data_IF_379373024510
#
_entry.id   IF_379373024510
#
_cell.length_a   1.000
_cell.length_b   1.000
_cell.length_c   1.000
_cell.angle_alpha   90.00
_cell.angle_beta   90.00
_cell.angle_gamma   90.00
#
_symmetry.space_group_name_H-M   'P 1'
#
loop_
_entity.id
_entity.type
_entity.pdbx_description
1 polymer ?
#
# COMPACT_ATOMS: atom_id res chain seq x y z
N UNK A 1 14.27 -17.81 -30.42
CA UNK A 1 13.32 -17.87 -29.33
C UNK A 1 14.00 -16.14 -28.79
N UNK A 2 13.01 -15.15 -28.70
CA UNK A 2 13.49 -14.27 -27.43
C UNK A 2 12.96 -14.38 -26.27
N UNK A 3 13.72 -14.44 -25.35
CA UNK A 3 13.56 -14.82 -23.90
C UNK A 3 12.48 -13.49 -23.41
N UNK A 4 11.27 -13.38 -23.30
CA UNK A 4 10.53 -12.86 -22.68
C UNK A 4 11.59 -12.35 -21.13
N UNK A 5 11.77 -11.40 -21.10
CA UNK A 5 12.36 -10.25 -19.58
C UNK A 5 11.12 -10.66 -18.50
N UNK A 6 10.79 -11.66 -18.58
CA UNK A 6 9.87 -11.44 -16.91
C UNK A 6 10.46 -11.23 -15.69
N UNK A 7 9.52 -10.02 -15.25
CA UNK A 7 10.17 -9.17 -14.36
C UNK A 7 10.32 -10.51 -12.93
N UNK A 8 11.49 -10.31 -12.19
CA UNK A 8 11.07 -11.11 -11.08
C UNK A 8 10.14 -10.75 -10.03
N UNK A 9 10.00 -11.96 -8.91
CA UNK A 9 8.90 -11.72 -8.14
C UNK A 9 9.61 -11.13 -7.01
N UNK A 10 8.31 -10.52 -6.07
CA UNK A 10 9.03 -9.69 -4.84
C UNK A 10 9.92 -10.76 -3.82
N UNK A 11 9.45 -12.22 -3.90
CA UNK A 11 10.25 -12.73 -3.42
C UNK A 11 11.77 -12.88 -4.19
N UNK A 12 12.26 -13.49 -5.65
CA UNK A 12 13.03 -13.13 -5.67
C UNK A 12 14.36 -11.66 -5.63
N UNK A 13 13.33 -10.91 -5.73
CA UNK A 13 14.23 -9.34 -5.47
C UNK A 13 14.31 -9.12 -4.32
N UNK A 14 13.85 -9.52 -3.24
CA UNK A 14 14.24 -9.39 -1.79
C UNK A 14 15.33 -10.26 -1.30
N UNK A 15 15.42 -11.16 -2.10
CA UNK A 15 16.70 -11.86 -1.99
C UNK A 15 16.39 -13.36 -1.81
N UNK A 16 14.82 -13.95 -1.75
CA UNK A 16 14.20 -14.96 -1.05
C UNK A 16 14.15 -15.59 0.20
N UNK A 17 13.81 -16.56 0.41
CA UNK A 17 13.44 -17.46 2.11
C UNK A 17 14.57 -16.63 3.10
N UNK A 18 16.12 -16.73 2.57
CA UNK A 18 16.80 -16.32 3.46
C UNK A 18 16.87 -14.96 4.09
N UNK A 19 16.21 -13.91 3.20
CA UNK A 19 15.78 -12.71 3.61
C UNK A 19 15.01 -12.73 4.74
N UNK A 20 13.47 -13.01 3.75
CA UNK A 20 12.65 -13.10 4.85
C UNK A 20 13.11 -14.08 5.90
N UNK A 21 13.54 -14.77 6.37
CA UNK A 21 13.90 -15.89 7.54
C UNK A 21 14.87 -14.66 8.48
N UNK A 22 15.66 -14.14 8.07
CA UNK A 22 16.42 -12.97 8.66
C UNK A 22 15.69 -12.06 9.23
N UNK A 23 14.72 -11.35 8.15
CA UNK A 23 13.56 -10.45 8.82
C UNK A 23 12.60 -10.99 10.19
N UNK A 24 11.93 -12.15 9.53
CA UNK A 24 11.50 -12.62 10.80
C UNK A 24 12.02 -13.42 12.03
N UNK A 25 12.90 -13.18 12.03
CA UNK A 25 14.27 -13.72 13.44
C UNK A 25 14.47 -11.97 13.94
N UNK A 26 14.73 -11.44 13.12
CA UNK A 26 15.17 -9.87 13.25
C UNK A 26 13.45 -9.34 14.07
N UNK A 27 12.51 -9.16 13.57
CA UNK A 27 11.23 -9.24 13.82
C UNK A 27 10.54 -9.88 15.23
N UNK A 28 10.67 -11.16 15.17
CA UNK A 28 10.32 -12.38 16.76
C UNK A 28 11.56 -11.93 17.50
N UNK A 29 12.34 -11.55 17.49
CA UNK A 29 13.39 -12.43 18.39
C UNK A 29 14.14 -10.53 19.43
N UNK A 30 14.15 -9.61 18.42
CA UNK A 30 14.52 -8.23 18.84
C UNK A 30 13.06 -7.25 19.05
N UNK A 31 12.42 -7.28 18.18
CA UNK A 31 11.43 -6.62 18.09
C UNK A 31 10.24 -6.73 19.49
N UNK A 32 9.90 -7.93 18.60
CA UNK A 32 8.29 -8.24 19.80
C UNK A 32 8.42 -8.29 21.03
N UNK A 33 9.90 -8.83 21.58
CA UNK A 33 10.45 -8.53 22.89
C UNK A 33 10.29 -7.99 23.79
N UNK A 34 10.39 -7.05 23.30
CA UNK A 34 10.90 -5.47 23.55
C UNK A 34 9.80 -4.73 23.54
N UNK A 35 8.54 -5.06 23.02
CA UNK A 35 7.56 -4.19 22.63
C UNK A 35 6.82 -4.31 23.72
N UNK A 36 6.12 -3.66 24.57
CA UNK A 36 4.73 -3.51 25.58
C UNK A 36 3.44 -4.22 24.88
N UNK A 37 3.10 -3.80 24.14
CA UNK A 37 1.70 -4.27 23.29
C UNK A 37 2.00 -5.57 22.96
N UNK A 38 2.90 -6.19 21.80
CA UNK A 38 3.10 -7.73 21.40
C UNK A 38 3.99 -8.21 22.21
N UNK A 39 4.91 -8.00 23.02
CA UNK A 39 5.20 -9.32 23.73
C UNK A 39 4.38 -10.13 24.35
N UNK A 40 3.12 -9.44 25.02
CA UNK A 40 2.38 -10.56 25.37
C UNK A 40 1.36 -11.31 24.79
N UNK A 41 1.11 -10.84 23.46
CA UNK A 41 0.40 -11.73 22.41
C UNK A 41 1.29 -12.80 21.65
N UNK A 42 2.56 -13.00 21.93
CA UNK A 42 3.87 -14.05 21.32
C UNK A 42 4.32 -14.55 22.65
N UNK A 43 3.98 -14.36 23.76
CA UNK A 43 4.84 -14.97 25.12
C UNK A 43 4.82 -16.88 24.95
N UNK A 44 3.96 -16.82 24.18
CA UNK A 44 3.98 -18.59 23.64
C UNK A 44 3.98 -19.16 22.67
N UNK A 45 4.50 -18.22 21.99
CA UNK A 45 4.73 -18.54 20.53
C UNK A 45 6.10 -19.50 20.24
N UNK A 46 5.55 -20.55 19.59
CA UNK A 46 6.81 -21.68 19.27
C UNK A 46 7.85 -21.27 18.72
N UNK A 47 9.09 -22.28 18.86
CA UNK A 47 10.59 -21.67 18.48
C UNK A 47 10.28 -21.49 16.86
N UNK A 48 9.86 -21.99 16.21
CA UNK A 48 9.43 -22.52 14.92
C UNK A 48 8.68 -21.12 13.93
N UNK A 49 8.12 -20.18 14.79
CA UNK A 49 7.18 -19.51 14.64
C UNK A 49 7.74 -18.28 13.44
N UNK A 50 9.07 -17.95 13.62
CA UNK A 50 9.52 -17.02 12.62
C UNK A 50 9.67 -17.24 11.14
N UNK A 51 10.02 -18.70 11.54
CA UNK A 51 10.02 -19.76 10.08
C UNK A 51 9.30 -19.71 9.20
N UNK A 52 8.16 -20.22 10.04
CA UNK A 52 6.46 -20.20 9.39
C UNK A 52 6.04 -19.35 8.72
N UNK A 53 6.41 -18.29 9.44
CA UNK A 53 5.75 -16.33 8.74
C UNK A 53 6.89 -16.27 7.90
N UNK A 54 8.32 -16.25 7.76
CA UNK A 54 9.11 -16.80 6.74
C UNK A 54 8.67 -17.03 5.49
N UNK A 55 8.12 -19.11 5.82
CA UNK A 55 7.25 -19.50 4.89
C UNK A 55 6.72 -19.03 4.19
N UNK A 56 5.06 -18.13 4.87
CA UNK A 56 4.38 -18.11 4.57
C UNK A 56 4.00 -16.59 3.86
N UNK A 57 5.02 -15.63 4.19
CA UNK A 57 5.33 -14.64 3.30
C UNK A 57 6.33 -15.26 2.12
N UNK A 58 6.75 -15.57 2.34
CA UNK A 58 7.82 -16.56 0.64
C UNK A 58 6.60 -17.05 -0.36
N UNK A 59 5.36 -17.84 0.37
CA UNK A 59 4.61 -17.89 -0.91
C UNK A 59 3.71 -16.89 -1.30
N UNK A 60 3.44 -16.01 -0.46
CA UNK A 60 2.65 -14.70 -0.93
C UNK A 60 3.23 -13.92 -1.79
N UNK A 61 4.58 -13.40 -1.52
CA UNK A 61 5.29 -12.93 -2.69
C UNK A 61 6.08 -13.14 -3.66
N UNK A 62 5.33 -14.44 -3.99
CA UNK A 62 5.94 -15.56 -5.60
C UNK A 62 7.01 -16.46 -5.51
N UNK A 63 7.32 -16.64 -4.38
CA UNK A 63 7.93 -18.05 -3.94
C UNK A 63 7.65 -19.12 -3.90
N UNK A 64 7.89 -20.43 -3.64
CA UNK A 64 7.49 -21.57 -3.60
C UNK A 64 6.25 -21.92 -3.08
N UNK A 65 4.99 -22.78 -3.25
CA UNK A 65 3.76 -23.08 -2.14
C UNK A 65 4.27 -23.75 -0.52
N UNK A 66 5.28 -23.73 -0.64
CA UNK A 66 5.81 -24.49 0.72
C UNK A 66 5.20 -24.30 1.81
N UNK A 67 4.57 -22.91 1.99
CA UNK A 67 3.88 -22.99 3.41
C UNK A 67 2.45 -23.83 3.17
N UNK A 68 1.61 -23.99 2.13
CA UNK A 68 0.14 -24.43 1.58
C UNK A 68 0.81 -26.09 1.99
N UNK A 69 2.08 -26.55 1.22
CA UNK A 69 2.55 -27.97 1.48
C UNK A 69 2.58 -28.42 2.65
N UNK A 70 3.34 -27.68 3.46
CA UNK A 70 3.83 -28.07 5.03
C UNK A 70 2.65 -27.47 5.96
N UNK A 71 2.02 -26.78 5.78
CA UNK A 71 1.04 -25.84 7.28
C UNK A 71 -0.57 -25.98 6.63
N UNK A 72 -0.64 -26.46 5.30
CA UNK A 72 -1.93 -26.39 4.92
C UNK A 72 -2.86 -24.90 4.41
N UNK A 73 -1.93 -24.23 4.14
CA UNK A 73 -2.64 -23.17 3.57
C UNK A 73 -3.19 -21.86 3.89
N UNK A 74 -3.82 -21.10 3.75
CA UNK A 74 -4.38 -19.93 3.98
C UNK A 74 -5.79 -20.07 5.00
N UNK A 75 -5.98 -21.14 4.49
CA UNK A 75 -6.89 -22.49 6.11
C UNK A 75 -6.43 -22.17 7.47
N UNK A 76 -5.24 -22.61 7.78
CA UNK A 76 -4.27 -22.72 8.49
C UNK A 76 -3.50 -21.59 9.14
N UNK A 77 -3.45 -20.42 7.87
CA UNK A 77 -2.87 -19.19 8.52
C UNK A 77 -4.12 -18.35 9.15
N UNK A 78 -5.59 -18.24 8.65
CA UNK A 78 -6.72 -17.78 9.30
C UNK A 78 -6.78 -18.57 10.73
N UNK A 79 -6.54 -19.99 10.93
CA UNK A 79 -6.70 -20.89 12.50
C UNK A 79 -5.88 -20.22 13.45
N UNK A 80 -4.67 -20.19 12.86
CA UNK A 80 -3.67 -18.98 13.86
C UNK A 80 -4.09 -18.29 14.24
N UNK A 81 -5.11 -17.03 14.01
CA UNK A 81 -5.42 -15.79 14.15
C UNK A 81 -7.00 -15.47 14.74
N UNK A 82 -7.80 -16.99 14.26
CA UNK A 82 -9.33 -16.70 15.16
C UNK A 82 -9.33 -16.92 16.51
N UNK A 83 -10.06 -15.73 17.16
CA UNK A 83 -10.23 -15.18 18.53
C UNK A 83 -9.51 -15.11 19.55
N UNK A 84 -8.88 -14.32 18.76
CA UNK A 84 -7.28 -13.51 19.54
C UNK A 84 -7.88 -12.15 19.84
N UNK A 85 -8.69 -11.62 19.38
CA UNK A 85 -9.52 -10.01 19.90
C UNK A 85 -8.24 -8.69 20.06
N UNK A 86 -7.56 -9.11 18.44
CA UNK A 86 -6.26 -8.18 18.40
C UNK A 86 -6.88 -6.68 17.83
N UNK A 87 -6.44 -5.91 18.77
CA UNK A 87 -6.79 -4.38 18.51
C UNK A 87 -5.93 -3.49 17.26
N UNK A 88 -6.68 -2.81 17.05
CA UNK A 88 -6.26 -1.77 15.76
C UNK A 88 -4.91 -1.05 16.01
N UNK A 89 -4.67 -0.98 17.31
CA UNK A 89 -3.34 -0.56 18.09
C UNK A 89 -2.19 -1.48 18.23
N UNK A 90 -2.81 -2.81 18.43
CA UNK A 90 -1.71 -3.39 18.00
C UNK A 90 -1.15 -4.53 16.66
N UNK A 91 -2.14 -3.90 15.33
CA UNK A 91 -2.10 -3.99 14.27
C UNK A 91 -1.28 -2.96 13.94
N UNK A 92 -1.47 -2.06 13.95
CA UNK A 92 -0.49 -0.55 13.66
C UNK A 92 0.64 -0.73 14.41
N UNK A 93 0.66 -1.40 15.41
CA UNK A 93 2.24 -1.94 16.42
C UNK A 93 2.94 -2.62 15.58
N UNK A 94 2.26 -4.09 15.26
CA UNK A 94 3.63 -4.93 14.66
C UNK A 94 3.44 -4.55 12.93
N UNK A 95 2.63 -3.67 12.43
CA UNK A 95 3.36 -3.69 11.01
C UNK A 95 4.18 -2.38 10.73
N UNK A 96 4.34 -1.23 11.98
CA UNK A 96 5.72 -0.62 12.00
C UNK A 96 6.76 -1.51 12.19
N UNK A 97 6.66 -2.07 13.31
CA UNK A 97 7.70 -3.23 13.39
C UNK A 97 8.35 -4.12 12.34
N UNK A 98 7.68 -5.04 12.01
CA UNK A 98 7.42 -5.31 10.82
C UNK A 98 9.07 -4.69 10.01
N UNK A 99 8.38 -3.24 9.23
CA UNK A 99 8.82 -2.61 8.43
C UNK A 99 10.22 -1.99 8.96
N UNK A 100 10.74 -1.50 10.16
CA UNK A 100 12.09 -1.31 10.59
C UNK A 100 12.49 -2.80 10.93
N UNK A 101 11.91 -3.89 10.95
CA UNK A 101 12.74 -5.24 11.01
C UNK A 101 13.07 -5.61 9.52
N UNK A 102 12.42 -4.96 8.56
CA UNK A 102 12.68 -4.95 7.00
C UNK A 102 13.58 -4.19 6.75
N UNK A 103 14.70 -3.00 7.14
CA UNK A 103 15.30 -2.01 6.86
C UNK A 103 16.02 -2.74 7.42
N UNK A 104 16.48 -3.19 8.71
CA UNK A 104 17.62 -4.04 9.86
C UNK A 104 17.89 -5.20 9.29
N UNK A 105 17.06 -5.92 8.62
CA UNK A 105 17.20 -7.50 7.84
C UNK A 105 17.92 -6.93 6.67
N UNK A 106 17.95 -5.99 6.04
CA UNK A 106 18.92 -5.31 4.81
C UNK A 106 18.08 -5.67 3.60
N UNK A 107 16.54 -5.73 3.67
CA UNK A 107 15.63 -5.99 2.65
C UNK A 107 15.73 -4.73 1.59
N UNK A 108 15.50 -4.99 0.43
CA UNK A 108 15.83 -3.68 -1.06
C UNK A 108 14.64 -2.06 -0.26
N UNK A 109 15.53 -1.50 -0.44
CA UNK A 109 14.92 0.17 0.21
C UNK A 109 14.07 0.76 -1.29
N UNK A 110 14.77 0.48 -2.26
CA UNK A 110 13.97 0.99 -3.52
C UNK A 110 12.38 0.85 -3.81
N UNK A 111 11.98 2.27 -3.76
CA UNK A 111 10.00 2.65 -3.55
C UNK A 111 9.48 1.89 -4.13
N UNK A 112 9.44 1.04 -5.32
CA UNK A 112 8.89 0.28 -6.14
C UNK A 112 8.65 -1.22 -4.74
N UNK A 113 9.60 -1.54 -4.54
CA UNK A 113 9.70 -2.94 -3.61
C UNK A 113 9.05 -2.57 -1.97
N UNK A 114 9.42 -1.41 -1.70
CA UNK A 114 9.80 -1.09 -0.38
C UNK A 114 7.45 -0.24 -0.51
N UNK A 115 6.89 0.19 -1.52
CA UNK A 115 5.59 0.16 -2.01
C UNK A 115 4.66 -1.06 -1.99
N UNK A 116 5.41 -2.28 -2.79
CA UNK A 116 4.50 -3.50 -2.73
C UNK A 116 4.53 -3.92 -1.17
N UNK A 117 5.81 -4.20 -0.84
CA UNK A 117 6.17 -4.90 0.41
C UNK A 117 4.76 -4.39 1.84
N UNK A 118 4.61 -3.01 1.78
CA UNK A 118 4.29 -2.07 3.02
C UNK A 118 2.63 -2.51 2.91
N UNK A 119 2.14 -2.35 1.42
CA UNK A 119 0.48 -2.95 0.78
C UNK A 119 0.40 -3.87 1.31
N UNK A 120 1.07 -4.79 1.02
CA UNK A 120 0.42 -6.06 1.94
C UNK A 120 0.41 -6.18 3.12
N UNK A 121 1.46 -5.76 3.83
CA UNK A 121 1.85 -6.12 5.22
C UNK A 121 0.34 -4.86 5.87
N UNK A 122 -0.20 -3.98 4.95
CA UNK A 122 -1.17 -3.11 5.66
C UNK A 122 -2.39 -4.09 5.51
N UNK A 123 -2.49 -4.14 4.47
CA UNK A 123 -3.83 -5.15 4.22
C UNK A 123 -3.77 -6.65 4.57
N UNK A 124 -3.06 -7.76 4.79
CA UNK A 124 -2.81 -8.75 5.19
C UNK A 124 -3.50 -8.32 6.81
N UNK A 125 -2.50 -7.33 7.48
CA UNK A 125 -2.43 -7.27 9.23
C UNK A 125 -4.34 -6.71 9.34
N UNK A 126 -4.84 -6.02 8.60
CA UNK A 126 -6.45 -5.64 8.51
C UNK A 126 -7.12 -6.69 8.56
N UNK A 127 -6.66 -7.88 7.49
CA UNK A 127 -7.11 -8.85 7.84
C UNK A 127 -7.54 -9.89 9.21
N UNK A 128 -6.25 -10.16 9.73
CA UNK A 128 -5.58 -10.68 10.86
C UNK A 128 -6.98 -10.12 11.90
N UNK A 129 -6.80 -8.95 12.08
CA UNK A 129 -7.85 -8.36 13.06
C UNK A 129 -9.49 -8.11 12.25
N UNK A 130 -9.88 -8.28 11.24
CA UNK A 130 -10.93 -8.65 11.09
C UNK A 130 -11.59 -10.34 11.49
N UNK A 131 -10.44 -11.45 11.08
CA UNK A 131 -10.95 -12.51 11.34
C UNK A 131 -10.65 -13.21 12.70
N UNK A 132 -9.59 -12.29 13.72
CA UNK A 132 -9.53 -12.15 15.65
C UNK A 132 -11.04 -12.12 15.94
N UNK A 133 -11.86 -11.64 15.40
CA UNK A 133 -12.67 -11.01 15.93
C UNK A 133 -13.50 -12.06 16.52
N UNK A 134 -14.37 -12.24 17.98
CA UNK A 134 -14.76 -13.01 18.70
C UNK A 134 -15.76 -13.28 17.69
N UNK A 135 -15.93 -14.88 17.46
CA UNK A 135 -17.68 -14.88 16.23
C UNK A 135 -17.32 -14.75 15.20
N UNK A 136 -15.92 -14.06 14.36
CA UNK A 136 -15.51 -13.91 13.57
C UNK A 136 -15.74 -15.16 12.34
N UNK A 137 -16.51 -15.27 11.44
CA UNK A 137 -16.69 -16.73 9.90
C UNK A 137 -15.71 -16.12 8.70
N UNK A 138 -14.36 -16.34 8.85
CA UNK A 138 -13.69 -15.78 7.25
C UNK A 138 -13.84 -16.76 6.29
N UNK A 139 -13.44 -16.46 4.91
CA UNK A 139 -13.40 -17.71 4.33
C UNK A 139 -12.35 -18.41 3.97
N UNK A 140 -12.54 -19.84 4.81
CA UNK A 140 -11.48 -20.88 5.14
C UNK A 140 -10.82 -21.48 4.00
N UNK A 141 -11.86 -21.58 2.63
CA UNK A 141 -11.60 -22.36 1.55
C UNK A 141 -11.08 -21.12 0.35
N UNK A 142 -10.03 -20.21 0.65
CA UNK A 142 -9.54 -19.51 -0.02
C UNK A 142 -8.24 -19.62 -0.66
N UNK A 143 -7.62 -19.47 -1.75
CA UNK A 143 -6.21 -20.07 -2.17
C UNK A 143 -5.04 -19.00 -0.97
N UNK A 144 -3.88 -19.19 -1.32
CA UNK A 144 -2.96 -18.23 -0.57
C UNK A 144 -2.93 -16.95 -1.15
N UNK A 145 -3.07 -15.70 -0.77
CA UNK A 145 -3.24 -14.39 -1.77
C UNK A 145 -1.82 -14.56 -2.45
N UNK A 146 -1.67 -14.26 -3.71
CA UNK A 146 -0.47 -13.84 -4.52
C UNK A 146 -0.30 -12.32 -4.20
N UNK A 147 0.55 -11.90 -3.90
CA UNK A 147 1.15 -10.39 -3.97
C UNK A 147 2.26 -9.96 -4.92
N UNK A 148 2.03 -9.43 -6.10
CA UNK A 148 2.92 -9.10 -7.13
C UNK A 148 3.30 -7.50 -6.51
N UNK A 149 3.86 -6.71 -7.17
CA UNK A 149 4.58 -5.55 -7.36
C UNK A 149 3.39 -4.24 -7.87
N UNK A 150 1.99 -4.54 -7.71
CA UNK A 150 0.88 -3.79 -7.88
C UNK A 150 0.71 -3.60 -9.25
N UNK A 151 0.57 -2.33 -9.66
CA UNK A 151 0.29 -1.76 -11.13
C UNK A 151 1.67 -1.17 -11.65
N UNK A 152 2.94 -1.28 -11.08
CA UNK A 152 3.87 -0.51 -11.09
C UNK A 152 5.54 -1.16 -10.63
N UNK A 153 5.78 -1.37 -12.41
CA UNK A 153 7.64 -1.74 -12.15
C UNK A 153 7.85 -0.59 -13.14
N UNK A 154 8.82 0.32 -13.19
CA UNK A 154 10.05 0.98 -14.17
C UNK A 154 10.23 -0.15 -14.48
N UNK A 155 10.57 -0.37 -16.16
CA UNK A 155 11.87 -1.06 -17.11
C UNK A 155 13.15 -1.20 -16.89
N UNK A 156 13.83 -1.88 -16.60
CA UNK A 156 15.34 -2.10 -17.36
C UNK A 156 15.59 -1.86 -18.36
N UNK A 157 16.23 -0.48 -18.83
CA UNK A 157 16.67 -0.01 -19.96
C UNK A 157 17.13 -1.01 -21.21
N UNK A 158 16.27 -0.49 -22.49
CA UNK A 158 17.00 -1.35 -23.41
C UNK A 158 16.38 -1.49 -24.75
N UNK A 159 15.18 -0.64 -24.99
CA UNK A 159 15.03 -0.34 -26.69
C UNK A 159 13.44 0.73 -26.50
N UNK A 160 13.38 1.63 -27.08
CA UNK A 160 12.43 2.73 -27.94
C UNK A 160 10.81 1.80 -27.67
N UNK A 161 10.20 2.18 -27.51
CA UNK A 161 9.03 3.33 -27.69
C UNK A 161 7.69 3.27 -26.54
N UNK A 162 7.49 4.48 -26.65
CA UNK A 162 6.68 5.42 -25.85
C UNK A 162 4.83 4.71 -25.25
N UNK A 163 5.02 4.36 -24.02
CA UNK A 163 3.66 5.29 -23.34
C UNK A 163 3.75 5.93 -22.15
N UNK A 164 3.21 7.35 -22.14
CA UNK A 164 3.41 8.04 -21.20
C UNK A 164 2.73 7.63 -19.90
N UNK A 165 2.64 7.84 -18.59
CA UNK A 165 3.70 8.49 -17.53
C UNK A 165 2.79 8.42 -16.32
N UNK A 166 3.40 8.19 -15.29
CA UNK A 166 3.51 9.17 -13.92
C UNK A 166 4.63 8.94 -13.06
N UNK A 167 5.89 9.86 -13.62
CA UNK A 167 6.23 10.01 -12.81
C UNK A 167 6.04 10.69 -11.71
N UNK A 168 6.81 10.73 -10.17
CA UNK A 168 7.07 11.60 -9.49
C UNK A 168 7.92 12.52 -9.97
N UNK A 169 7.48 13.20 -11.19
CA UNK A 169 8.50 14.27 -11.65
C UNK A 169 8.41 15.28 -10.67
N UNK A 170 9.67 16.04 -10.18
CA UNK A 170 10.03 17.44 -9.83
C UNK A 170 9.72 18.46 -11.03
N UNK A 171 8.02 18.57 -11.35
CA UNK A 171 7.91 19.20 -12.36
C UNK A 171 6.62 19.88 -11.56
N UNK A 172 6.61 21.63 -12.05
CA UNK A 172 5.75 22.43 -11.49
C UNK A 172 4.37 21.80 -11.99
N UNK A 173 3.42 21.62 -10.90
CA UNK A 173 2.15 21.52 -10.95
C UNK A 173 1.65 22.57 -11.82
N UNK A 174 0.94 22.43 -12.80
CA UNK A 174 0.34 23.43 -13.64
C UNK A 174 -1.65 23.44 -13.63
N UNK A 175 -1.99 24.53 -13.37
CA UNK A 175 -3.62 24.45 -13.94
C UNK A 175 -3.90 24.20 -15.01
N UNK A 176 -3.54 24.53 -16.04
CA UNK A 176 -3.61 23.75 -17.48
C UNK A 176 -3.56 22.47 -18.00
N UNK A 177 -2.68 21.37 -17.59
CA UNK A 177 -2.30 20.43 -17.62
C UNK A 177 -2.94 19.48 -16.45
N UNK A 178 -2.67 20.29 -14.67
CA UNK A 178 -3.11 19.19 -13.99
C UNK A 178 -4.67 19.34 -13.22
N UNK A 179 -5.23 21.13 -13.28
CA UNK A 179 -5.95 21.05 -12.52
C UNK A 179 -7.19 21.52 -13.13
N UNK A 180 -7.09 22.12 -14.37
CA UNK A 180 -8.55 22.34 -15.57
C UNK A 180 -9.07 20.60 -15.70
N UNK A 181 -8.36 19.60 -16.18
CA UNK A 181 -8.83 18.68 -16.91
C UNK A 181 -10.15 17.94 -15.14
N UNK A 182 -9.41 18.29 -14.02
CA UNK A 182 -10.28 17.56 -12.94
C UNK A 182 -11.64 18.07 -12.88
N UNK A 183 -12.07 19.44 -13.11
CA UNK A 183 -13.19 19.54 -13.44
C UNK A 183 -14.01 19.22 -14.65
N UNK A 184 -15.10 18.74 -14.67
CA UNK A 184 -15.94 17.96 -15.18
C UNK A 184 -16.81 19.08 -16.12
N UNK A 185 -16.91 19.30 -17.46
CA UNK A 185 -17.66 19.84 -17.93
C UNK A 185 -18.66 20.64 -17.42
N UNK A 186 -19.41 19.07 -16.37
CA UNK A 186 -20.85 19.24 -15.65
C UNK A 186 -20.42 20.38 -14.68
N UNK A 187 -19.40 19.76 -13.43
CA UNK A 187 -18.89 21.21 -12.55
C UNK A 187 -18.79 22.30 -13.37
N UNK A 188 -18.30 22.85 -14.36
CA UNK A 188 -18.03 24.19 -14.93
C UNK A 188 -19.56 24.55 -15.10
N UNK A 189 -20.54 23.90 -15.61
CA UNK A 189 -21.39 24.17 -15.91
C UNK A 189 -22.16 24.97 -14.84
N UNK A 190 -22.06 23.77 -13.50
CA UNK A 190 -22.78 24.31 -12.70
C UNK A 190 -22.55 25.47 -11.32
N UNK A 191 -21.42 25.37 -12.04
CA UNK A 191 -20.54 26.43 -11.08
C UNK A 191 -20.63 27.91 -12.42
N UNK A 192 -20.92 28.29 -13.20
CA UNK A 192 -20.84 29.31 -14.17
C UNK A 192 -21.92 30.27 -13.96
N UNK A 193 -22.79 30.45 -13.11
CA UNK A 193 -23.26 31.48 -12.48
C UNK A 193 -22.24 32.37 -11.43
N UNK A 194 -21.22 31.65 -11.37
CA UNK A 194 -20.27 32.20 -9.99
C UNK A 194 -19.05 32.63 -10.57
N UNK A 195 -18.49 31.34 -11.39
CA UNK A 195 -17.17 31.59 -11.64
C UNK A 195 -16.48 30.73 -12.74
N UNK A 196 -16.14 30.58 -13.91
CA UNK A 196 -15.75 29.75 -14.33
C UNK A 196 -14.80 28.54 -13.90
N UNK A 197 -14.92 27.26 -13.54
CA UNK A 197 -14.07 26.47 -13.47
C UNK A 197 -12.57 26.10 -14.36
N UNK A 198 -12.60 26.64 -15.61
CA UNK A 198 -11.56 26.11 -16.17
C UNK A 198 -10.75 27.72 -16.78
N UNK A 199 -11.50 28.76 -16.14
CA UNK A 199 -10.50 29.96 -16.05
C UNK A 199 -9.43 29.69 -15.07
N UNK A 200 -7.90 29.77 -15.35
CA UNK A 200 -7.07 30.13 -14.47
C UNK A 200 -7.49 30.99 -13.67
N UNK A 201 -7.95 32.44 -13.99
CA UNK A 201 -7.78 33.44 -13.45
C UNK A 201 -8.48 33.21 -12.11
N UNK A 202 -9.89 32.86 -12.21
CA UNK A 202 -11.00 32.60 -11.52
C UNK A 202 -10.52 31.65 -10.84
N UNK A 203 -9.86 30.27 -10.93
CA UNK A 203 -9.73 29.61 -9.93
C UNK A 203 -8.61 29.78 -9.17
N UNK A 204 -7.63 30.06 -9.77
CA UNK A 204 -6.77 30.96 -8.99
C UNK A 204 -7.20 31.94 -7.66
N UNK A 205 -8.08 32.81 -7.95
CA UNK A 205 -8.91 34.13 -6.98
C UNK A 205 -9.55 33.24 -6.28
N UNK A 206 -10.48 32.27 -6.74
CA UNK A 206 -10.74 31.65 -5.95
C UNK A 206 -10.57 30.40 -5.16
N UNK A 207 -9.06 29.70 -5.23
CA UNK A 207 -8.65 28.49 -4.80
C UNK A 207 -9.25 28.09 -3.40
N UNK A 208 -8.43 28.66 -2.36
CA UNK A 208 -8.83 28.69 -0.71
C UNK A 208 -10.40 28.15 -0.87
N UNK A 209 -11.60 28.62 -1.14
CA UNK A 209 -12.60 28.71 -1.02
C UNK A 209 -12.89 27.38 -1.94
N UNK A 210 -12.48 27.14 -3.24
CA UNK A 210 -12.38 25.69 -3.92
C UNK A 210 -12.02 24.48 -2.80
N UNK A 211 -10.84 24.86 -2.63
CA UNK A 211 -10.15 23.64 -1.60
C UNK A 211 -11.13 22.83 -0.74
N UNK A 212 -11.44 24.01 0.07
CA UNK A 212 -12.37 24.20 1.50
C UNK A 212 -13.56 23.42 1.06
N UNK A 213 -14.36 23.56 0.05
CA UNK A 213 -15.18 22.73 -0.82
C UNK A 213 -15.17 20.98 -1.25
N UNK A 214 -13.94 21.36 -1.65
CA UNK A 214 -13.86 19.74 -2.00
C UNK A 214 -13.19 19.02 -1.03
N UNK A 215 -12.72 19.32 0.27
CA UNK A 215 -12.31 18.87 1.75
C UNK A 215 -13.89 18.51 1.95
N UNK A 216 -14.60 19.22 1.98
CA UNK A 216 -15.71 19.24 3.02
C UNK A 216 -16.72 17.93 2.21
N UNK A 217 -16.11 17.50 0.73
CA UNK A 217 -17.40 16.68 0.04
C UNK A 217 -18.62 17.81 -0.65
N UNK A 218 -18.16 18.76 -0.71
CA UNK A 218 -19.70 19.89 -0.68
C UNK A 218 -19.46 19.97 -2.10
N UNK A 219 -18.35 19.70 -3.25
CA UNK A 219 -18.22 20.32 -4.27
C UNK A 219 -17.53 19.35 -4.94
N UNK A 220 -17.28 18.57 -6.15
CA UNK A 220 -19.16 18.75 -6.91
C UNK A 220 -20.03 18.30 -6.10
N UNK A 221 -21.39 19.03 -6.73
CA UNK A 221 -22.48 18.76 -6.05
C UNK A 221 -23.10 17.37 -5.96
N UNK A 222 -23.31 16.36 -6.51
CA UNK A 222 -22.89 15.03 -7.31
C UNK A 222 -22.14 13.80 -6.72
N UNK A 223 -21.59 14.57 -6.10
CA UNK A 223 -20.09 13.41 -5.71
C UNK A 223 -18.80 14.32 -4.99
N UNK A 224 -18.11 13.24 -4.00
CA UNK A 224 -17.11 13.74 -3.54
C UNK A 224 -15.77 13.72 -4.58
N UNK A 225 -14.78 14.32 -4.40
CA UNK A 225 -13.60 14.36 -5.47
C UNK A 225 -12.87 13.03 -4.73
N UNK A 226 -12.01 12.12 -5.18
CA UNK A 226 -11.22 11.43 -4.68
C UNK A 226 -9.97 11.88 -4.02
N UNK A 227 -9.39 11.51 -3.06
CA UNK A 227 -8.57 11.86 -2.10
C UNK A 227 -7.29 12.45 -2.72
N UNK A 228 -6.64 11.99 -3.71
CA UNK A 228 -5.33 11.97 -4.94
C UNK A 228 -5.94 13.38 -5.65
N UNK A 229 -7.15 13.28 -5.53
CA UNK A 229 -7.46 14.69 -6.69
C UNK A 229 -7.52 16.16 -5.62
N UNK A 230 -8.26 15.68 -4.43
CA UNK A 230 -7.84 17.06 -3.20
C UNK A 230 -6.50 17.57 -3.29
N UNK A 231 -6.09 16.25 -2.86
CA UNK A 231 -4.37 16.40 -2.86
C UNK A 231 -3.60 16.98 -3.95
N UNK A 232 -3.68 16.82 -5.22
CA UNK A 232 -3.34 17.19 -6.02
C UNK A 232 -4.05 18.96 -6.24
N UNK A 233 -4.82 19.35 -6.19
CA UNK A 233 -5.06 20.28 -6.20
C UNK A 233 -4.44 21.53 -4.94
N UNK A 234 -4.47 20.96 -3.52
CA UNK A 234 -3.65 21.70 -2.67
C UNK A 234 -2.19 21.79 -2.49
N UNK A 235 -1.47 20.66 -3.72
CA UNK A 235 -0.71 20.65 -4.20
C UNK A 235 0.11 21.76 -4.82
N UNK A 236 -1.13 22.16 -6.10
CA UNK A 236 -0.74 23.10 -6.78
C UNK A 236 -0.83 24.33 -6.17
N UNK A 237 -1.91 24.35 -5.01
CA UNK A 237 -2.39 26.22 -4.54
C UNK A 237 -0.95 25.96 -3.55
N UNK A 238 -0.48 25.27 -2.79
CA UNK A 238 0.74 25.66 -2.14
C UNK A 238 2.44 25.58 -2.91
N UNK A 239 2.53 25.00 -4.08
CA UNK A 239 3.10 25.52 -5.36
C UNK A 239 3.40 26.62 -5.81
N UNK A 240 2.52 27.99 -5.58
CA UNK A 240 2.16 28.98 -6.25
C UNK A 240 1.59 28.94 -7.37
N UNK A 241 0.43 28.16 -7.54
CA UNK A 241 -0.58 28.04 -8.75
C UNK A 241 0.05 28.17 -10.22
N UNK A 242 0.80 27.54 -10.54
CA UNK A 242 1.64 27.40 -12.01
C UNK A 242 0.50 27.21 -12.69
N UNK A 243 0.47 28.15 -13.49
CA UNK A 243 -0.67 28.20 -15.29
C UNK A 243 -0.34 26.87 -15.56
#
# INVERSE_FOLDING_TARGET
MIMENQKPTLYEWMGGLPALIRLTHIFYEKYVPQDELLAPLFAGMAPDHPERVATWLGEVFGGPEAYTERYGGHAHMISRHLDKGLSEEQRARWASLICQAADDAGLPTDHAFRAAFVSYIEWGTHLAVTYSAPGANPPLHQPVPHWDWGEALPEPTGSSQETKGQKRSNEPITFTQHIQPLFRAKDRQSMQWAFDLWSYEDVTRHAQGIFHRLQQGSMPCDGTWPHEQVELFQRWMTSGMAR
#
